data_IF_256024521991
#
_entry.id   IF_256024521991
#
_cell.length_a   1.000
_cell.length_b   1.000
_cell.length_c   1.000
_cell.angle_alpha   90.00
_cell.angle_beta   90.00
_cell.angle_gamma   90.00
#
_symmetry.space_group_name_H-M   'P 1'
#
loop_
_entity.id
_entity.type
_entity.pdbx_description
1 polymer ?
#
# COMPACT_ATOMS: atom_id res chain seq x y z
N UNK A 1 0.18 20.87 22.72
CA UNK A 1 0.12 19.14 22.73
C UNK A 1 0.22 18.95 20.89
N UNK A 2 1.00 17.67 20.58
CA UNK A 2 1.12 17.39 19.35
C UNK A 2 0.44 16.19 19.51
N UNK A 3 -0.81 15.85 18.68
CA UNK A 3 -1.65 14.86 18.62
C UNK A 3 -1.40 13.94 17.56
N UNK A 4 -1.17 12.94 16.89
CA UNK A 4 -0.64 12.14 15.80
C UNK A 4 -1.70 11.16 15.86
N UNK A 5 -1.77 10.69 14.40
CA UNK A 5 -2.67 9.39 14.57
C UNK A 5 -1.81 8.80 13.53
N UNK A 6 -1.68 7.35 13.99
CA UNK A 6 -0.86 6.15 13.41
C UNK A 6 -2.02 5.32 12.85
N UNK A 7 -1.80 5.22 11.42
CA UNK A 7 -2.90 4.03 10.48
C UNK A 7 -1.81 2.74 10.37
N UNK A 8 -1.95 1.51 10.78
CA UNK A 8 -0.40 0.60 10.51
C UNK A 8 -1.39 -0.67 10.15
N UNK A 9 -1.07 -0.94 8.83
CA UNK A 9 -1.20 -2.55 8.46
C UNK A 9 -0.60 -3.47 9.09
N UNK A 10 -1.13 -4.81 9.16
CA UNK A 10 -0.69 -5.79 9.61
C UNK A 10 -1.47 -7.33 9.54
N UNK A 11 -0.80 -8.50 8.93
CA UNK A 11 -1.53 -9.83 8.59
C UNK A 11 -2.39 -9.86 9.71
N UNK A 12 -3.60 -10.78 9.34
CA UNK A 12 -4.39 -10.77 10.89
C UNK A 12 -4.56 -12.91 10.70
N UNK A 13 -4.51 -12.96 11.83
CA UNK A 13 -4.72 -13.96 12.30
C UNK A 13 -5.98 -14.96 11.86
N UNK A 14 -6.89 -14.34 11.93
CA UNK A 14 -8.42 -14.99 11.82
C UNK A 14 -8.58 -15.04 9.93
N UNK A 15 -7.95 -14.16 9.27
CA UNK A 15 -7.74 -13.95 7.91
C UNK A 15 -6.60 -14.99 7.32
N UNK A 16 -5.41 -15.04 7.53
CA UNK A 16 -4.52 -15.63 7.28
C UNK A 16 -3.84 -15.26 6.56
N UNK A 17 -2.37 -15.84 6.27
CA UNK A 17 -2.10 -16.11 4.92
C UNK A 17 -1.49 -17.35 4.70
N UNK A 18 -1.19 -17.68 3.26
CA UNK A 18 -1.17 -19.20 2.95
C UNK A 18 0.24 -19.91 3.33
N UNK A 19 1.38 -19.02 3.31
CA UNK A 19 2.48 -19.45 4.12
C UNK A 19 2.71 -19.50 5.40
N UNK A 20 1.67 -19.24 6.29
CA UNK A 20 1.51 -19.35 7.88
C UNK A 20 2.10 -17.99 8.14
N UNK A 21 1.71 -17.85 9.60
CA UNK A 21 1.79 -16.71 10.45
C UNK A 21 3.19 -16.50 10.80
N UNK A 22 3.91 -16.89 10.62
CA UNK A 22 5.22 -16.99 11.06
C UNK A 22 6.05 -16.05 10.11
N UNK A 23 5.24 -15.98 8.73
CA UNK A 23 5.49 -15.20 7.53
C UNK A 23 4.68 -13.98 7.54
N UNK A 24 4.56 -13.59 8.91
CA UNK A 24 3.59 -11.87 8.74
C UNK A 24 4.79 -10.81 8.26
N UNK A 25 6.04 -10.53 9.04
CA UNK A 25 6.67 -9.59 8.15
C UNK A 25 7.05 -9.71 6.80
N UNK A 26 7.37 -10.79 6.26
CA UNK A 26 7.83 -11.43 5.17
C UNK A 26 6.29 -10.31 4.31
N UNK A 27 4.71 -11.04 4.27
CA UNK A 27 4.04 -10.65 3.61
C UNK A 27 4.16 -8.94 3.72
N UNK A 28 4.06 -8.36 5.29
CA UNK A 28 4.20 -6.59 5.02
C UNK A 28 5.25 -6.44 4.43
N UNK A 29 6.49 -7.02 4.40
CA UNK A 29 7.05 -6.42 2.76
C UNK A 29 6.76 -6.67 2.02
N UNK A 30 6.26 -7.56 1.40
CA UNK A 30 5.44 -7.44 -0.05
C UNK A 30 4.23 -6.55 -0.30
N UNK A 31 3.56 -6.81 0.68
CA UNK A 31 2.70 -5.56 0.92
C UNK A 31 2.81 -4.04 0.24
N UNK A 32 3.98 -4.09 0.78
CA UNK A 32 4.86 -2.52 0.69
C UNK A 32 5.29 -3.01 -0.77
N UNK A 33 6.33 -3.48 -1.15
CA UNK A 33 6.98 -3.61 -2.38
C UNK A 33 6.27 -3.82 -3.47
N UNK A 34 5.22 -4.12 -3.36
CA UNK A 34 3.96 -4.43 -4.55
C UNK A 34 2.88 -3.37 -4.62
N UNK A 35 3.21 -2.39 -3.80
CA UNK A 35 2.00 -1.28 -3.74
C UNK A 35 0.42 -1.88 -3.17
N UNK A 36 0.39 -2.46 -2.51
CA UNK A 36 -0.72 -2.95 -1.82
C UNK A 36 -0.89 -1.71 -0.62
N UNK A 37 0.43 -1.46 0.05
CA UNK A 37 0.25 -0.57 1.21
C UNK A 37 1.50 0.73 1.11
N UNK A 38 1.12 1.64 1.22
CA UNK A 38 1.95 2.89 1.53
C UNK A 38 2.14 3.65 2.42
N UNK A 39 3.53 3.55 2.56
CA UNK A 39 4.09 4.14 3.69
C UNK A 39 4.44 5.69 3.59
N UNK A 40 3.50 6.70 3.64
CA UNK A 40 3.92 8.00 4.15
C UNK A 40 3.51 8.65 5.03
N UNK A 41 3.92 10.06 5.78
CA UNK A 41 4.02 11.13 6.51
C UNK A 41 3.66 12.22 5.98
N UNK A 42 2.63 12.57 7.12
CA UNK A 42 2.64 14.12 6.70
C UNK A 42 2.09 14.37 8.04
N UNK A 43 3.02 15.96 8.06
CA UNK A 43 3.22 17.01 9.38
C UNK A 43 2.43 18.47 8.68
N UNK A 44 1.04 19.03 8.99
CA UNK A 44 0.88 20.30 8.72
C UNK A 44 1.30 21.43 9.05
N UNK A 45 2.18 21.39 10.27
CA UNK A 45 3.48 22.20 10.86
C UNK A 45 4.74 22.05 10.44
N UNK A 46 4.36 21.26 9.66
CA UNK A 46 6.74 21.68 8.71
C UNK A 46 6.76 22.69 8.22
N UNK A 47 7.38 23.75 8.42
CA UNK A 47 8.13 24.55 7.60
C UNK A 47 8.62 24.23 6.57
N UNK A 48 9.22 22.95 6.25
CA UNK A 48 9.79 22.31 5.23
C UNK A 48 8.70 22.00 4.18
N UNK A 49 9.19 20.30 3.74
CA UNK A 49 8.17 19.14 2.59
C UNK A 49 6.99 18.88 4.08
N UNK A 50 5.98 19.37 3.80
CA UNK A 50 4.45 18.50 4.75
C UNK A 50 4.18 17.24 4.39
N UNK A 51 4.34 16.83 3.03
CA UNK A 51 4.14 15.39 2.64
C UNK A 51 5.49 14.99 2.57
N UNK A 52 5.72 12.97 2.94
CA UNK A 52 6.80 13.04 2.48
C UNK A 52 6.17 11.54 2.34
N UNK A 53 6.37 10.36 1.08
CA UNK A 53 6.32 8.99 0.35
C UNK A 53 7.63 8.64 0.85
N UNK A 54 7.31 7.51 1.47
CA UNK A 54 8.03 6.58 2.03
C UNK A 54 8.69 5.53 1.16
N UNK A 55 6.91 5.35 0.72
CA UNK A 55 7.58 4.03 -0.08
C UNK A 55 8.24 4.25 -1.77
N UNK A 56 8.96 3.54 -2.22
CA UNK A 56 9.60 3.40 -3.63
C UNK A 56 8.40 3.25 -4.08
N UNK A 57 8.93 3.40 -5.49
CA UNK A 57 7.71 3.09 -6.33
C UNK A 57 7.43 1.42 -6.97
N UNK A 58 6.26 0.81 -6.87
CA UNK A 58 6.11 -0.20 -6.14
C UNK A 58 6.00 -1.25 -7.57
N UNK A 59 6.58 -2.55 -7.27
CA UNK A 59 6.68 -3.88 -8.34
C UNK A 59 5.50 -4.34 -8.74
N UNK A 60 4.68 -4.23 -9.44
CA UNK A 60 3.45 -4.19 -9.94
C UNK A 60 3.05 -5.67 -10.26
N UNK A 61 4.81 -6.28 -10.79
CA UNK A 61 4.38 -8.04 -10.76
C UNK A 61 4.61 -8.54 -10.18
N UNK A 62 4.50 -7.90 -8.67
CA UNK A 62 4.27 -9.04 -7.94
C UNK A 62 2.80 -8.94 -6.72
N UNK A 63 2.20 -8.52 -7.49
CA UNK A 63 0.73 -7.61 -6.60
C UNK A 63 -0.13 -8.58 -6.64
N UNK A 64 -0.45 -9.86 -7.98
CA UNK A 64 -0.97 -10.92 -8.20
C UNK A 64 -0.92 -11.84 -7.23
N UNK A 65 0.79 -12.07 -6.93
CA UNK A 65 1.09 -12.85 -6.85
C UNK A 65 1.03 -12.48 -4.81
N UNK A 66 0.90 -11.73 -4.39
CA UNK A 66 0.62 -10.92 -3.11
C UNK A 66 -0.65 -11.64 -2.37
N UNK A 67 -1.21 -11.13 -3.72
CA UNK A 67 -3.28 -11.27 -3.34
C UNK A 67 -3.46 -13.15 -3.23
N UNK A 68 -2.77 -13.54 -4.55
CA UNK A 68 -2.92 -15.13 -3.98
C UNK A 68 -2.32 -15.85 -2.82
N UNK A 69 -0.80 -15.31 -2.18
CA UNK A 69 -0.78 -15.58 -0.89
C UNK A 69 -1.71 -14.94 0.35
N UNK A 70 -2.74 -14.39 -0.08
CA UNK A 70 -3.93 -13.65 1.33
C UNK A 70 -4.79 -15.06 1.01
N UNK A 71 -5.32 -15.30 2.01
CA UNK A 71 -6.59 -16.67 2.55
C UNK A 71 -7.48 -16.14 1.65
N UNK A 72 -7.69 -14.85 2.41
CA UNK A 72 -9.55 -14.23 1.87
C UNK A 72 -9.79 -14.11 0.42
N UNK A 73 -8.85 -13.43 -0.39
CA UNK A 73 -8.50 -13.29 -1.82
C UNK A 73 -8.59 -14.85 -2.47
N UNK A 74 -7.58 -15.82 -2.00
CA UNK A 74 -7.52 -16.85 -2.77
C UNK A 74 -9.17 -17.54 -2.42
N UNK A 75 -9.98 -17.59 -1.00
CA UNK A 75 -10.95 -18.08 -0.85
C UNK A 75 -12.02 -17.47 -2.17
N UNK A 76 -11.96 -15.98 -2.57
CA UNK A 76 -12.99 -15.54 -3.42
C UNK A 76 -12.19 -15.91 -4.69
N UNK A 77 -11.24 -16.46 -4.80
CA UNK A 77 -10.55 -16.93 -6.92
C UNK A 77 -11.15 -18.42 -6.60
N UNK A 78 -11.44 -19.28 -5.82
CA UNK A 78 -11.75 -20.43 -5.36
C UNK A 78 -13.99 -20.88 -5.70
N UNK A 79 -14.28 -19.85 -4.79
CA UNK A 79 -15.74 -19.20 -4.93
C UNK A 79 -16.31 -19.06 -6.77
N UNK A 80 -15.30 -17.75 -6.83
CA UNK A 80 -15.51 -17.39 -8.17
C UNK A 80 -15.04 -16.96 -8.90
N UNK A 81 -13.65 -18.17 -9.64
CA UNK A 81 -12.71 -17.00 -10.69
C UNK A 81 -12.99 -16.02 -11.77
N UNK A 82 -13.72 -16.15 -12.26
CA UNK A 82 -14.08 -15.34 -13.26
C UNK A 82 -14.18 -13.77 -12.76
N UNK A 83 -14.96 -13.60 -11.00
CA UNK A 83 -15.11 -12.65 -10.84
C UNK A 83 -13.86 -12.00 -10.15
N UNK A 84 -12.94 -13.37 -9.66
CA UNK A 84 -12.10 -12.46 -8.70
C UNK A 84 -10.90 -12.02 -9.76
N UNK A 85 -10.62 -12.61 -11.08
CA UNK A 85 -9.97 -11.97 -12.03
C UNK A 85 -10.43 -10.66 -12.52
N UNK A 86 -11.51 -10.34 -12.61
CA UNK A 86 -12.07 -9.41 -12.86
C UNK A 86 -11.30 -7.98 -11.83
N UNK A 87 -11.86 -8.43 -10.07
CA UNK A 87 -11.51 -7.40 -9.18
C UNK A 87 -10.16 -7.26 -9.01
N UNK A 88 -9.60 -8.45 -9.07
CA UNK A 88 -7.82 -8.11 -8.66
C UNK A 88 -7.46 -7.63 -9.70
N UNK A 89 -7.41 -7.52 -11.11
CA UNK A 89 -7.32 -6.79 -11.83
C UNK A 89 -6.93 -4.93 -11.85
N UNK A 90 -8.73 -5.04 -11.79
CA UNK A 90 -8.70 -3.17 -10.73
C UNK A 90 -8.23 -3.38 -9.83
N UNK A 91 -7.89 -4.32 -8.54
CA UNK A 91 -7.66 -3.81 -7.26
C UNK A 91 -5.88 -3.23 -7.68
N UNK A 92 -5.39 -4.14 -8.55
CA UNK A 92 -3.93 -3.36 -9.13
C UNK A 92 -3.97 -2.58 -9.83
N UNK A 93 -4.77 -2.02 -10.50
CA UNK A 93 -4.82 -0.85 -10.99
C UNK A 93 -5.18 0.38 -10.34
N UNK A 94 -6.24 0.21 -9.28
CA UNK A 94 -6.41 1.26 -8.34
C UNK A 94 -5.20 1.43 -7.67
N UNK A 95 -4.13 0.41 -6.62
CA UNK A 95 -3.20 0.53 -5.86
C UNK A 95 -1.90 1.12 -7.08
N UNK A 96 -2.06 0.97 -8.30
CA UNK A 96 -0.70 1.96 -8.58
C UNK A 96 -1.71 3.06 -8.85
N UNK A 97 -2.69 3.57 -9.06
CA UNK A 97 -3.19 4.96 -9.89
C UNK A 97 -3.10 5.78 -7.78
N UNK A 98 -3.59 4.96 -6.90
CA UNK A 98 -3.03 5.12 -5.36
C UNK A 98 -1.91 5.94 -5.16
N UNK A 99 -0.57 5.20 -5.44
CA UNK A 99 0.48 5.40 -5.94
C UNK A 99 0.99 6.63 -6.38
N UNK A 100 0.78 6.96 -6.97
CA UNK A 100 0.90 7.80 -8.44
C UNK A 100 0.20 9.26 -7.64
N UNK A 101 -0.98 9.15 -7.01
CA UNK A 101 -1.75 10.12 -6.29
C UNK A 101 -1.09 10.28 -5.38
N UNK A 102 -0.36 9.90 -4.37
CA UNK A 102 0.28 9.99 -3.52
C UNK A 102 1.94 10.68 -3.82
N UNK A 103 2.50 10.30 -4.87
CA UNK A 103 3.49 11.13 -5.11
C UNK A 103 3.78 12.59 -5.52
N UNK A 104 1.71 12.56 -6.32
CA UNK A 104 1.79 13.78 -6.92
C UNK A 104 1.37 15.07 -5.48
N UNK A 105 0.66 14.13 -4.31
CA UNK A 105 0.83 14.95 -3.06
C UNK A 105 2.24 15.46 -2.21
N UNK A 106 3.19 14.85 -3.13
CA UNK A 106 5.00 14.93 -2.57
C UNK A 106 4.81 16.95 -3.11
N UNK A 107 4.59 16.48 -4.29
CA UNK A 107 4.71 17.97 -5.09
C UNK A 107 4.01 18.91 -4.46
N UNK A 108 2.30 18.81 -3.96
CA UNK A 108 1.52 19.63 -3.79
C UNK A 108 1.83 20.26 -2.46
N UNK A 109 2.52 19.64 -1.48
CA UNK A 109 3.16 19.93 -0.44
C UNK A 109 4.44 20.13 -0.28
N UNK A 110 5.37 20.31 -1.09
CA UNK A 110 6.96 20.59 -0.96
C UNK A 110 6.86 22.38 -0.83
N UNK A 111 7.67 22.97 -0.10
CA UNK A 111 8.23 23.65 0.42
C UNK A 111 8.16 24.61 -0.75
N UNK A 112 7.47 25.87 -0.79
CA UNK A 112 7.28 26.60 -1.61
C UNK A 112 9.32 26.92 -1.82
N UNK A 113 9.77 27.17 -3.27
CA UNK A 113 11.31 27.56 -3.46
C UNK A 113 11.02 28.83 -3.84
N UNK A 114 12.30 29.58 -2.91
CA UNK A 114 12.03 30.70 -2.83
C UNK A 114 13.00 31.01 -4.17
N UNK A 115 12.44 31.80 -5.43
CA UNK A 115 13.11 32.36 -7.04
C UNK A 115 14.15 33.45 -6.01
N UNK A 116 15.29 33.30 -5.80
CA UNK A 116 16.37 33.98 -5.74
C UNK A 116 17.39 35.01 -6.68
#
# INVERSE_FOLDING_TARGET
YKRQLIIAYAPCINHGIKKGMSKAQTEEQLAVECGYWNNFRYNPAAEGDKFSLDSKAPKAEGYQDFLNGEVRYNALKRANPAKADKLFALNEQEAMERYDYLNKLVTVYAAEKEDK
#
